data_IF_091016177260
#
_entry.id   IF_091016177260
#
_cell.length_a   1.000
_cell.length_b   1.000
_cell.length_c   1.000
_cell.angle_alpha   90.00
_cell.angle_beta   90.00
_cell.angle_gamma   90.00
#
_symmetry.space_group_name_H-M   'P 1'
#
loop_
_entity.id
_entity.type
_entity.pdbx_description
1 polymer ?
#
# COMPACT_ATOMS: atom_id res chain seq x y z
N UNK A 1 8.78 12.67 0.90
CA UNK A 1 8.77 12.15 1.71
C UNK A 1 8.39 10.81 1.80
N UNK A 2 9.73 9.35 1.69
CA UNK A 2 8.55 8.43 2.17
C UNK A 2 8.83 8.13 3.37
N UNK A 3 7.20 7.98 3.43
CA UNK A 3 6.21 7.65 4.79
C UNK A 3 6.70 6.33 4.73
N UNK A 4 7.75 5.88 5.70
CA UNK A 4 7.97 4.70 6.01
C UNK A 4 6.93 4.09 7.53
N UNK A 5 6.24 3.10 7.14
CA UNK A 5 5.32 2.95 8.70
C UNK A 5 6.14 2.30 9.88
N UNK A 6 6.99 1.43 9.75
CA UNK A 6 8.19 0.93 10.14
C UNK A 6 9.22 1.01 10.10
N UNK A 7 10.25 1.44 10.43
CA UNK A 7 11.95 1.09 10.51
C UNK A 7 12.86 0.64 11.59
N UNK A 8 13.60 -0.16 11.26
CA UNK A 8 14.88 -0.96 11.84
C UNK A 8 15.61 -0.60 11.41
N UNK A 9 16.93 0.26 11.54
CA UNK A 9 18.31 0.35 11.15
C UNK A 9 19.47 0.30 12.21
N UNK A 10 20.42 -0.25 11.82
CA UNK A 10 21.52 -1.33 12.70
C UNK A 10 22.88 -0.65 11.71
N UNK A 11 23.87 -0.65 12.65
CA UNK A 11 24.87 -0.39 12.24
C UNK A 11 25.92 -1.59 12.23
N UNK A 12 25.53 -2.48 12.97
CA UNK A 12 26.37 -3.53 12.96
C UNK A 12 24.94 -4.67 12.20
N UNK A 13 25.16 -6.01 12.30
CA UNK A 13 24.13 -7.12 12.52
C UNK A 13 22.68 -6.80 13.27
N UNK A 14 21.72 -7.12 12.07
CA UNK A 14 20.21 -7.27 13.16
C UNK A 14 20.03 -9.04 12.83
N UNK A 15 19.70 -9.45 13.84
CA UNK A 15 19.22 -10.62 14.00
C UNK A 15 17.92 -10.91 14.23
N UNK A 16 16.71 -11.26 13.74
CA UNK A 16 15.23 -11.30 13.75
C UNK A 16 14.95 -12.94 13.95
N UNK A 17 14.64 -13.62 15.66
CA UNK A 17 14.35 -14.91 15.77
C UNK A 17 12.58 -15.28 15.89
N UNK A 18 12.10 -15.68 15.46
CA UNK A 18 10.64 -16.24 16.00
C UNK A 18 10.42 -17.43 15.77
N UNK A 19 9.78 -18.56 17.24
CA UNK A 19 9.71 -19.30 16.91
C UNK A 19 8.16 -19.93 16.27
N UNK A 20 7.34 -18.71 15.93
CA UNK A 20 6.49 -18.86 14.95
C UNK A 20 6.30 -18.14 14.01
N UNK A 21 5.05 -17.40 13.08
CA UNK A 21 5.21 -16.92 11.83
C UNK A 21 5.56 -15.54 12.10
N UNK A 22 6.12 -14.70 10.83
CA UNK A 22 6.73 -13.43 11.50
C UNK A 22 6.13 -13.04 9.62
N UNK A 23 5.43 -11.24 10.29
CA UNK A 23 5.20 -10.94 9.45
C UNK A 23 5.73 -9.04 9.05
N UNK A 24 6.46 -8.69 8.10
CA UNK A 24 6.38 -7.74 7.95
C UNK A 24 5.67 -6.86 7.38
N UNK A 25 4.64 -5.79 7.62
CA UNK A 25 3.35 -5.78 7.06
C UNK A 25 3.69 -4.11 6.79
N UNK A 26 3.14 -3.56 5.78
CA UNK A 26 3.12 -1.94 5.56
C UNK A 26 2.09 -1.68 6.68
N UNK A 27 1.78 -0.03 7.08
CA UNK A 27 0.56 0.19 7.52
C UNK A 27 -0.35 0.70 6.17
N UNK A 28 -1.66 0.52 6.31
CA UNK A 28 -2.73 1.07 5.37
C UNK A 28 -2.79 1.90 5.30
N UNK A 29 -3.21 3.04 4.85
CA UNK A 29 -3.94 4.20 5.11
C UNK A 29 -5.29 4.53 3.90
N UNK A 30 -6.42 5.21 4.45
CA UNK A 30 -6.98 5.90 3.37
C UNK A 30 -7.64 7.18 3.95
N UNK A 31 -7.64 7.64 2.98
CA UNK A 31 -7.91 9.64 3.01
C UNK A 31 -8.69 9.44 1.91
N UNK A 32 -10.00 9.51 2.49
CA UNK A 32 -11.11 9.99 2.12
C UNK A 32 -11.83 11.54 2.20
N UNK A 33 -11.71 11.84 1.20
CA UNK A 33 -12.31 13.89 1.25
C UNK A 33 -13.23 14.44 -0.28
N UNK A 34 -13.58 15.83 0.34
CA UNK A 34 -14.00 15.99 -0.72
C UNK A 34 -13.31 17.41 -0.86
N UNK A 35 -13.11 17.60 -2.33
CA UNK A 35 -12.21 19.01 -2.22
C UNK A 35 -12.76 19.62 -3.76
N UNK A 36 -12.96 20.65 -3.86
CA UNK A 36 -13.53 21.28 -4.95
C UNK A 36 -15.08 20.92 -6.09
N UNK A 37 -15.69 20.62 -5.08
CA UNK A 37 -17.14 19.32 -5.82
C UNK A 37 -16.50 17.99 -6.20
N UNK A 38 -14.98 17.17 -6.19
CA UNK A 38 -14.75 16.06 -6.49
C UNK A 38 -14.70 15.78 -5.04
N UNK A 39 -15.19 14.12 -4.62
CA UNK A 39 -14.41 13.28 -4.17
C UNK A 39 -13.52 12.29 -4.19
N UNK A 40 -12.62 12.42 -3.11
CA UNK A 40 -11.33 11.96 -3.42
C UNK A 40 -11.15 10.71 -2.64
N UNK A 41 -10.73 9.55 -2.80
CA UNK A 41 -10.72 8.01 -2.10
C UNK A 41 -8.88 7.87 -2.39
N UNK A 42 -8.67 7.87 -1.28
CA UNK A 42 -6.73 7.06 -1.89
C UNK A 42 -6.69 6.21 -0.45
N UNK A 43 -6.30 5.22 -1.38
CA UNK A 43 -5.19 4.32 -0.29
C UNK A 43 -4.06 4.39 -0.85
N UNK A 44 -3.01 3.93 0.43
CA UNK A 44 -1.98 3.96 -0.01
C UNK A 44 -1.12 3.04 1.71
N UNK A 45 0.16 2.77 1.34
CA UNK A 45 0.63 1.96 2.02
C UNK A 45 2.09 2.35 2.91
N UNK A 46 2.36 2.72 4.11
CA UNK A 46 4.04 3.30 4.51
C UNK A 46 4.65 1.69 4.88
N UNK A 47 5.12 1.34 3.87
CA UNK A 47 5.98 -0.24 4.01
C UNK A 47 6.97 0.08 5.26
N UNK A 48 7.48 -1.32 5.66
CA UNK A 48 8.27 -1.49 6.63
C UNK A 48 9.91 -1.62 5.56
N UNK A 49 10.85 -0.83 6.06
CA UNK A 49 12.31 -0.71 5.75
C UNK A 49 13.26 -1.28 7.30
N UNK A 50 14.01 -2.24 6.14
CA UNK A 50 14.90 -2.73 7.85
C UNK A 50 16.43 -2.56 6.79
N UNK A 51 17.26 -2.08 7.64
CA UNK A 51 18.73 -1.68 7.37
C UNK A 51 19.59 -2.01 8.02
N UNK A 52 20.51 -3.22 8.05
CA UNK A 52 21.56 -3.64 8.66
C UNK A 52 22.68 -3.22 7.82
N UNK A 53 23.80 -2.60 8.80
CA UNK A 53 24.87 -2.28 8.41
C UNK A 53 26.35 -3.65 8.04
N UNK A 54 25.50 -4.41 8.64
CA UNK A 54 26.43 -5.85 8.67
C UNK A 54 25.56 -6.95 7.86
N UNK A 55 25.29 -7.99 8.71
CA UNK A 55 24.52 -9.05 8.19
C UNK A 55 23.01 -8.65 8.51
N UNK A 56 22.17 -9.03 7.88
CA UNK A 56 20.29 -9.67 8.23
C UNK A 56 20.02 -10.74 8.17
N UNK A 57 19.71 -11.06 9.40
CA UNK A 57 19.19 -12.40 9.63
C UNK A 57 17.90 -12.75 9.85
N UNK A 58 16.85 -13.26 9.53
CA UNK A 58 15.74 -13.70 9.49
C UNK A 58 15.06 -14.86 9.88
N UNK A 59 14.73 -15.31 11.05
CA UNK A 59 14.54 -17.03 11.02
C UNK A 59 13.02 -16.82 11.65
N UNK A 60 12.50 -17.39 11.02
CA UNK A 60 10.32 -17.60 11.82
C UNK A 60 10.64 -19.30 11.50
N UNK A 61 9.88 -19.71 12.56
CA UNK A 61 9.60 -21.00 12.72
C UNK A 61 8.26 -21.66 12.04
N UNK A 62 7.76 -20.93 12.02
CA UNK A 62 6.86 -20.71 11.35
C UNK A 62 7.10 -20.54 9.56
N UNK A 63 6.03 -19.24 8.90
CA UNK A 63 5.67 -18.73 7.82
C UNK A 63 6.24 -17.23 8.01
N UNK A 64 7.30 -16.76 6.70
CA UNK A 64 6.83 -15.67 6.81
C UNK A 64 6.47 -14.57 5.26
N UNK A 65 5.58 -13.70 5.92
CA UNK A 65 4.88 -12.38 4.92
C UNK A 65 5.97 -11.38 4.81
N UNK A 66 6.06 -11.16 3.81
CA UNK A 66 6.41 -9.32 3.50
C UNK A 66 5.65 -8.90 2.55
N UNK A 67 5.17 -7.76 2.69
CA UNK A 67 4.45 -6.76 2.20
C UNK A 67 4.55 -5.44 2.54
N UNK A 68 4.92 -5.11 1.42
CA UNK A 68 5.66 -3.72 0.86
C UNK A 68 7.19 -3.28 1.99
N UNK A 69 7.69 -4.31 1.97
CA UNK A 69 8.77 -4.67 2.60
C UNK A 69 10.06 -4.12 2.03
N UNK A 70 11.31 -3.58 2.66
CA UNK A 70 12.51 -3.34 2.15
C UNK A 70 13.66 -3.45 2.86
N UNK A 71 14.04 -4.49 2.85
CA UNK A 71 15.62 -4.95 3.39
C UNK A 71 16.45 -4.89 3.00
N UNK A 72 17.95 -4.06 3.39
CA UNK A 72 19.06 -4.48 3.04
C UNK A 72 20.04 -5.01 3.87
N UNK A 73 20.92 -5.17 3.62
CA UNK A 73 22.08 -5.82 4.44
C UNK A 73 23.04 -5.59 3.44
N UNK A 74 23.53 -4.65 4.21
CA UNK A 74 25.46 -4.46 3.46
C UNK A 74 26.54 -5.26 3.44
N UNK A 75 26.10 -6.60 4.02
CA UNK A 75 26.91 -7.77 4.20
C UNK A 75 25.84 -8.91 3.54
N UNK A 76 25.62 -10.00 4.31
CA UNK A 76 25.01 -11.33 4.09
C UNK A 76 23.43 -10.90 4.50
N UNK A 77 22.69 -11.29 3.55
CA UNK A 77 21.30 -11.32 4.13
C UNK A 77 20.63 -12.66 4.01
N UNK A 78 20.47 -13.75 4.89
CA UNK A 78 19.78 -14.97 5.30
C UNK A 78 18.34 -14.73 5.94
N UNK A 79 17.19 -15.25 4.91
CA UNK A 79 16.31 -15.70 5.34
C UNK A 79 15.82 -16.42 5.11
N UNK A 80 15.05 -17.29 6.52
CA UNK A 80 14.64 -18.43 6.71
C UNK A 80 13.52 -18.64 6.97
N UNK A 81 11.98 -19.66 6.71
CA UNK A 81 11.19 -19.99 7.29
C UNK A 81 10.90 -21.18 7.47
N UNK A 82 11.39 -21.76 8.82
CA UNK A 82 11.54 -22.77 8.99
C UNK A 82 10.42 -24.19 8.71
N UNK A 83 9.25 -23.61 8.82
CA UNK A 83 7.79 -24.37 9.35
C UNK A 83 6.87 -23.77 7.94
N UNK A 84 6.74 -23.35 7.27
CA UNK A 84 6.19 -23.09 6.05
C UNK A 84 5.99 -22.54 4.78
N UNK A 85 5.89 -21.41 4.50
CA UNK A 85 5.88 -20.54 3.10
C UNK A 85 6.75 -19.34 3.32
N UNK A 86 7.60 -18.61 2.63
CA UNK A 86 7.89 -17.47 2.44
C UNK A 86 7.11 -16.36 0.97
N UNK A 87 6.33 -15.71 1.54
CA UNK A 87 5.15 -14.82 0.96
C UNK A 87 5.82 -13.64 0.63
N UNK A 88 5.65 -13.29 -0.78
CA UNK A 88 6.12 -11.45 -1.14
C UNK A 88 5.23 -10.81 -1.48
N UNK A 89 4.64 -9.77 -1.11
CA UNK A 89 3.53 -9.03 -1.56
C UNK A 89 4.15 -7.69 -2.02
N UNK A 90 3.61 -7.50 -3.14
CA UNK A 90 3.88 -5.52 -3.31
C UNK A 90 2.99 -4.97 -3.34
N UNK A 91 3.34 -3.57 -3.06
CA UNK A 91 2.53 -2.64 -2.23
C UNK A 91 1.00 -2.28 -3.36
N UNK A 92 0.31 -2.06 -2.79
CA UNK A 92 -1.37 -1.92 -3.81
C UNK A 92 -1.86 -0.07 -3.16
N UNK A 93 -1.06 0.80 -4.35
CA UNK A 93 -2.10 1.86 -3.99
C UNK A 93 -2.98 2.03 -4.96
N UNK A 94 -3.87 2.82 -4.50
CA UNK A 94 -5.73 2.98 -5.24
C UNK A 94 -5.54 4.76 -5.08
N UNK A 95 -5.76 5.48 -6.28
CA UNK A 95 -6.33 6.47 -6.07
C UNK A 95 -7.68 6.59 -6.73
N UNK A 96 -8.47 7.16 -6.62
CA UNK A 96 -9.97 6.97 -7.34
C UNK A 96 -10.71 8.57 -6.76
N UNK A 97 -11.00 9.35 -7.84
CA UNK A 97 -11.57 10.84 -7.93
C UNK A 97 -13.43 10.64 -8.82
N UNK A 98 -14.38 10.98 -7.91
CA UNK A 98 -15.45 11.68 -8.88
C UNK A 98 -15.72 12.60 -8.82
N UNK A 99 -15.95 13.33 -10.53
CA UNK A 99 -16.38 14.53 -10.08
C UNK A 99 -17.95 14.87 -10.62
N UNK A 100 -19.01 15.89 -10.13
CA UNK A 100 -19.74 16.44 -10.76
C UNK A 100 -20.45 17.58 -11.02
N UNK A 101 -20.56 17.14 -12.56
CA UNK A 101 -20.58 18.45 -13.07
C UNK A 101 -22.01 19.05 -13.59
N UNK A 102 -22.97 20.07 -13.00
CA UNK A 102 -23.82 20.57 -13.24
C UNK A 102 -23.68 21.46 -14.19
N UNK A 103 -24.35 21.25 -15.41
CA UNK A 103 -24.28 22.48 -16.39
C UNK A 103 -26.16 22.90 -16.94
N UNK A 104 -26.10 23.78 -17.29
CA UNK A 104 -27.37 24.64 -17.64
C UNK A 104 -27.50 24.88 -19.16
N UNK A 105 -28.60 24.48 -19.53
CA UNK A 105 -28.81 25.25 -20.96
C UNK A 105 -29.16 26.65 -21.29
N UNK A 106 -28.17 27.78 -21.25
CA UNK A 106 -28.45 28.86 -21.21
C UNK A 106 -29.21 29.38 -22.64
N UNK A 107 -29.61 28.64 -23.79
CA UNK A 107 -30.81 28.43 -24.46
C UNK A 107 -32.03 28.35 -23.82
N UNK A 108 -32.06 27.60 -22.83
CA UNK A 108 -33.42 27.05 -22.26
C UNK A 108 -33.57 27.81 -21.17
N UNK A 109 -32.76 29.24 -20.55
CA UNK A 109 -33.01 30.04 -19.81
C UNK A 109 -32.91 28.91 -18.50
N UNK A 110 -31.66 27.83 -18.47
CA UNK A 110 -31.52 26.99 -17.30
C UNK A 110 -33.13 26.07 -16.85
N UNK A 111 -33.93 25.97 -17.40
CA UNK A 111 -34.98 24.97 -17.27
C UNK A 111 -34.47 23.71 -17.33
N UNK A 112 -33.71 23.39 -18.30
CA UNK A 112 -32.68 22.32 -18.82
C UNK A 112 -31.81 21.78 -17.49
N UNK A 113 -31.52 21.28 -16.47
CA UNK A 113 -29.93 20.58 -15.70
C UNK A 113 -29.35 20.06 -16.38
N UNK A 114 -27.91 19.84 -17.31
CA UNK A 114 -27.58 18.57 -17.53
C UNK A 114 -26.62 17.84 -16.16
N UNK A 115 -26.71 17.09 -15.83
CA UNK A 115 -25.62 16.45 -14.68
C UNK A 115 -24.71 15.30 -15.27
N UNK A 116 -23.18 15.43 -15.36
CA UNK A 116 -22.64 14.39 -16.22
C UNK A 116 -21.68 14.03 -14.51
N UNK A 117 -21.42 12.98 -14.66
CA UNK A 117 -20.74 11.92 -13.23
C UNK A 117 -19.70 11.61 -14.22
N UNK A 118 -18.16 12.12 -13.83
CA UNK A 118 -16.94 11.25 -14.07
C UNK A 118 -16.54 10.98 -13.24
N UNK A 119 -15.82 9.44 -13.52
CA UNK A 119 -14.61 8.79 -12.30
C UNK A 119 -13.70 8.90 -13.09
N UNK A 120 -12.13 9.26 -12.13
CA UNK A 120 -10.91 8.69 -12.05
C UNK A 120 -9.93 8.16 -11.89
N UNK A 121 -9.13 7.21 -12.16
CA UNK A 121 -8.11 6.42 -11.66
C UNK A 121 -6.79 6.66 -12.52
N UNK A 122 -5.77 6.56 -11.31
CA UNK A 122 -4.74 7.20 -11.18
C UNK A 122 -3.32 6.58 -11.27
N UNK A 123 -3.48 5.49 -10.11
CA UNK A 123 -2.90 4.65 -9.97
C UNK A 123 -2.74 2.89 -10.05
N UNK A 124 -4.20 2.60 -9.50
CA UNK A 124 -4.83 1.27 -10.07
C UNK A 124 -6.17 1.96 -9.67
N UNK A 125 -7.13 1.22 -10.09
CA UNK A 125 -8.87 0.98 -9.74
C UNK A 125 -8.81 -0.01 -9.97
N UNK A 126 -9.02 -1.32 -8.82
CA UNK A 126 -9.22 -2.39 -8.68
C UNK A 126 -10.98 -2.45 -9.34
N UNK A 127 -11.48 -2.25 -10.29
CA UNK A 127 -12.64 -2.66 -10.44
C UNK A 127 -12.41 -4.48 -10.60
N UNK A 128 -12.67 -5.00 -9.60
CA UNK A 128 -12.79 -6.13 -9.09
C UNK A 128 -14.19 -6.59 -8.40
N UNK A 129 -15.01 -7.12 -9.85
CA UNK A 129 -16.02 -8.42 -9.00
C UNK A 129 -15.09 -9.26 -8.55
N UNK A 130 -15.59 -9.18 -7.10
CA UNK A 130 -15.66 -10.39 -6.61
C UNK A 130 -15.00 -12.23 -7.75
N UNK A 131 -13.55 -12.11 -7.47
CA UNK A 131 -13.40 -13.51 -8.61
C UNK A 131 -12.73 -13.77 -6.62
N UNK A 132 -13.42 -14.71 -5.89
CA UNK A 132 -13.04 -16.00 -5.38
C UNK A 132 -12.38 -17.37 -5.95
N UNK A 133 -11.06 -17.05 -6.01
CA UNK A 133 -10.56 -18.88 -6.08
C UNK A 133 -9.48 -18.99 -5.57
#
# INVERSE_FOLDING_TARGET
MLINGAQLHATGDITLVSAGNTELKALKNREHGWQHGKLIDKTYQQGVEIQSGGALNILAGGHLLFQAANLKAQRTMDIAAQGGYLYAQAMEETEHYEEKRKSCNRWTLCLTKNSEHRTYCHRSCKTDPLTII
#
